data_IF_787343858890
#
_entry.id   IF_787343858890
#
_cell.length_a   1.000
_cell.length_b   1.000
_cell.length_c   1.000
_cell.angle_alpha   90.00
_cell.angle_beta   90.00
_cell.angle_gamma   90.00
#
_symmetry.space_group_name_H-M   'P 1'
#
loop_
_entity.id
_entity.type
_entity.pdbx_description
1 polymer ?
#
# COMPACT_ATOMS: atom_id res chain seq x y z
N UNK A 1 35.74 38.81 -46.82
CA UNK A 1 36.29 37.70 -46.09
C UNK A 1 35.50 37.53 -44.85
N UNK A 2 34.85 36.35 -44.73
CA UNK A 2 34.09 36.05 -43.78
C UNK A 2 34.98 35.02 -42.70
N UNK A 3 34.55 35.18 -41.52
CA UNK A 3 33.98 33.68 -41.21
C UNK A 3 32.62 34.29 -39.77
N UNK A 4 31.79 33.42 -39.43
CA UNK A 4 30.66 33.45 -39.10
C UNK A 4 31.66 33.29 -37.54
N UNK A 5 30.92 34.21 -36.24
CA UNK A 5 31.05 33.83 -34.74
C UNK A 5 30.07 32.65 -34.50
N UNK A 6 29.54 31.28 -34.48
CA UNK A 6 29.11 30.30 -33.93
C UNK A 6 29.37 30.77 -32.47
N UNK A 7 28.73 31.14 -31.38
CA UNK A 7 28.63 30.61 -29.67
C UNK A 7 27.30 31.36 -29.18
N UNK A 8 27.02 30.71 -28.45
CA UNK A 8 27.08 28.98 -28.02
C UNK A 8 25.72 28.80 -27.40
N UNK A 9 25.02 27.79 -27.91
CA UNK A 9 23.68 27.73 -27.00
C UNK A 9 24.05 26.74 -25.86
N UNK A 10 24.00 27.24 -24.51
CA UNK A 10 24.08 26.85 -23.18
C UNK A 10 22.93 27.37 -22.87
N UNK A 11 21.49 26.90 -22.96
CA UNK A 11 20.32 26.09 -22.17
C UNK A 11 21.16 25.73 -20.72
N UNK A 12 21.31 26.21 -20.08
CA UNK A 12 21.84 25.73 -18.16
C UNK A 12 20.25 25.69 -17.96
N UNK A 13 19.38 25.22 -18.64
CA UNK A 13 18.28 25.45 -17.22
C UNK A 13 18.56 23.79 -16.41
N UNK A 14 19.06 24.54 -15.18
CA UNK A 14 18.89 23.43 -13.94
C UNK A 14 17.55 22.47 -13.67
N UNK A 15 17.61 21.03 -13.15
CA UNK A 15 16.66 20.42 -12.82
C UNK A 15 15.90 21.23 -11.84
N UNK A 16 14.59 21.33 -12.31
CA UNK A 16 13.44 21.91 -11.55
C UNK A 16 13.17 20.37 -11.01
N UNK A 17 14.07 19.87 -9.79
CA UNK A 17 13.15 19.18 -8.70
C UNK A 17 11.98 19.95 -8.51
N UNK A 18 11.01 19.49 -8.78
CA UNK A 18 9.55 19.69 -8.06
C UNK A 18 9.16 18.34 -7.37
N UNK A 19 9.72 18.79 -5.85
CA UNK A 19 9.13 18.20 -4.72
C UNK A 19 8.18 17.74 -4.84
N UNK A 20 7.39 16.95 -5.57
CA UNK A 20 6.11 16.64 -5.49
C UNK A 20 5.51 16.12 -4.07
N UNK A 21 4.68 17.69 -3.25
CA UNK A 21 4.17 16.76 -2.36
C UNK A 21 2.85 15.91 -2.31
N UNK A 22 2.59 15.59 -3.43
CA UNK A 22 1.78 14.22 -3.69
C UNK A 22 2.66 12.78 -3.67
N UNK A 23 3.86 12.95 -3.85
CA UNK A 23 4.80 12.02 -3.45
C UNK A 23 4.68 11.20 -2.26
N UNK A 24 4.52 12.05 -1.10
CA UNK A 24 4.76 11.70 0.67
C UNK A 24 3.58 11.08 1.09
N UNK A 25 2.27 12.05 -0.14
CA UNK A 25 1.14 11.11 0.79
C UNK A 25 0.60 9.81 0.09
N UNK A 26 1.04 9.91 -0.91
CA UNK A 26 0.99 8.33 -1.86
C UNK A 26 1.77 7.27 -1.59
N UNK A 27 3.27 7.99 -1.07
CA UNK A 27 3.96 6.64 -0.70
C UNK A 27 3.81 6.19 0.97
N UNK A 28 3.04 7.36 1.94
CA UNK A 28 2.11 6.99 3.19
C UNK A 28 1.43 5.57 2.76
N UNK A 29 0.26 6.25 1.85
CA UNK A 29 -1.12 5.34 2.10
C UNK A 29 -0.47 3.94 1.51
N UNK A 30 0.41 3.89 0.21
CA UNK A 30 0.99 2.56 -0.49
C UNK A 30 1.57 2.32 0.75
N UNK A 31 2.39 2.53 1.86
CA UNK A 31 3.08 2.01 2.85
C UNK A 31 2.16 0.83 3.80
N UNK A 32 0.86 2.08 3.97
CA UNK A 32 -0.05 1.76 4.59
C UNK A 32 -0.80 0.35 4.38
N UNK A 33 -1.30 0.58 2.95
CA UNK A 33 -1.87 -0.82 2.20
C UNK A 33 -1.10 -2.11 2.44
N UNK A 34 0.40 -2.25 1.75
CA UNK A 34 1.66 -2.58 2.03
C UNK A 34 1.29 -3.70 3.37
N UNK A 35 1.32 -2.96 4.15
CA UNK A 35 1.35 -3.40 5.94
C UNK A 35 0.13 -3.99 5.99
N UNK A 36 -1.09 -3.60 5.67
CA UNK A 36 -2.64 -5.00 5.54
C UNK A 36 -2.24 -5.95 4.90
N UNK A 37 -1.96 -5.96 3.77
CA UNK A 37 -1.51 -7.09 2.60
C UNK A 37 -0.58 -7.97 3.03
N UNK A 38 0.11 -7.47 3.84
CA UNK A 38 1.10 -8.52 4.31
C UNK A 38 0.39 -9.35 5.35
N UNK A 39 -0.06 -8.69 6.26
CA UNK A 39 -0.59 -9.41 7.58
C UNK A 39 -1.91 -10.41 7.15
N UNK A 40 -2.98 -9.55 6.01
CA UNK A 40 -3.50 -10.62 5.54
C UNK A 40 -3.62 -12.34 5.28
N UNK A 41 -2.07 -11.91 4.54
CA UNK A 41 -1.70 -12.93 3.69
C UNK A 41 -1.02 -13.89 5.31
N UNK A 42 -0.40 -13.48 6.10
CA UNK A 42 0.31 -14.41 6.87
C UNK A 42 -0.59 -14.70 7.67
N UNK A 43 -2.28 -14.17 8.04
CA UNK A 43 -3.41 -14.67 8.68
C UNK A 43 -3.79 -15.95 7.58
N UNK A 44 -4.06 -15.69 6.28
CA UNK A 44 -4.72 -16.31 5.63
C UNK A 44 -3.98 -18.11 5.75
N UNK A 45 -2.31 -17.88 5.47
CA UNK A 45 -1.58 -19.02 5.50
C UNK A 45 -1.68 -19.95 6.88
N UNK A 46 -1.51 -19.16 7.95
CA UNK A 46 -1.67 -19.47 9.51
C UNK A 46 -2.89 -20.41 9.56
N UNK A 47 -4.29 -19.34 9.05
CA UNK A 47 -5.17 -20.04 9.59
C UNK A 47 -5.94 -21.14 8.52
N UNK A 48 -5.45 -21.24 7.20
CA UNK A 48 -5.94 -21.82 6.29
C UNK A 48 -5.38 -22.84 5.63
N UNK A 49 -3.98 -22.62 5.57
CA UNK A 49 -2.75 -23.32 5.48
C UNK A 49 -2.52 -24.64 5.96
N UNK A 50 -1.99 -24.22 7.45
CA UNK A 50 -1.07 -24.63 8.60
C UNK A 50 -2.03 -25.30 9.38
N UNK A 51 -3.31 -24.54 9.53
CA UNK A 51 -4.34 -24.30 10.93
C UNK A 51 -3.75 -24.35 12.56
N UNK A 52 -2.72 -23.24 12.07
CA UNK A 52 -1.43 -22.91 13.64
C UNK A 52 -2.70 -21.71 14.27
N UNK A 53 -3.16 -22.05 15.31
CA UNK A 53 -3.85 -21.31 16.28
C UNK A 53 -3.16 -20.41 16.60
N UNK A 54 -2.14 -20.91 17.26
CA UNK A 54 -0.39 -20.01 18.14
C UNK A 54 -0.29 -19.04 17.40
N UNK A 55 0.41 -19.51 15.55
CA UNK A 55 0.88 -18.56 14.84
C UNK A 55 -0.36 -17.67 14.86
N UNK A 56 -1.76 -17.92 14.32
CA UNK A 56 -2.99 -16.81 14.10
C UNK A 56 -3.28 -15.96 15.28
N UNK A 57 -3.30 -16.36 16.68
CA UNK A 57 -3.28 -15.37 17.99
C UNK A 57 -2.24 -14.59 18.13
N UNK A 58 -0.58 -15.17 17.54
CA UNK A 58 0.40 -14.12 17.41
C UNK A 58 0.14 -12.96 16.53
N UNK A 59 0.13 -13.63 15.29
CA UNK A 59 -0.58 -12.20 14.42
C UNK A 59 -1.49 -11.27 14.54
N UNK A 60 -2.65 -11.83 15.36
CA UNK A 60 -3.51 -10.86 16.08
C UNK A 60 -3.30 -10.16 17.00
N UNK A 61 -2.14 -10.30 17.96
CA UNK A 61 -1.61 -9.52 18.33
C UNK A 61 -0.66 -8.33 17.89
N UNK A 62 -0.13 -8.64 16.76
CA UNK A 62 0.47 -7.85 16.22
C UNK A 62 -0.30 -6.69 15.25
N UNK A 63 -1.85 -7.69 14.86
CA UNK A 63 -2.63 -6.26 14.14
C UNK A 63 -3.04 -5.20 15.45
N UNK A 64 -3.14 -5.99 16.79
CA UNK A 64 -3.53 -5.08 18.07
C UNK A 64 -2.42 -4.37 18.00
N UNK A 65 -1.23 -4.44 18.22
CA UNK A 65 0.48 -3.88 18.44
C UNK A 65 0.50 -2.52 17.51
N UNK A 66 0.40 -3.34 16.60
CA UNK A 66 0.28 -2.08 15.44
C UNK A 66 -0.74 -0.87 15.04
N UNK A 67 -1.90 -0.76 15.82
CA UNK A 67 -3.00 -0.35 15.09
C UNK A 67 -3.91 -0.74 14.39
N UNK A 68 -3.76 -1.71 13.96
CA UNK A 68 -3.87 -1.75 12.32
C UNK A 68 -5.91 -2.01 12.74
N UNK A 69 -6.31 -1.62 11.45
CA UNK A 69 -7.99 -1.65 11.66
C UNK A 69 -8.22 -3.49 11.48
N UNK A 70 -8.97 -3.86 12.51
CA UNK A 70 -9.41 -5.32 12.21
C UNK A 70 -10.12 -5.45 11.49
N UNK A 71 -11.06 -4.38 11.30
CA UNK A 71 -12.27 -4.50 10.14
C UNK A 71 -11.59 -4.76 8.61
N UNK A 72 -11.31 -4.06 8.26
CA UNK A 72 -10.51 -4.11 6.77
C UNK A 72 -9.51 -5.49 6.81
N UNK A 73 -8.67 -5.83 8.02
CA UNK A 73 -8.70 -6.97 8.11
C UNK A 73 -8.85 -8.41 8.04
N UNK A 74 -10.31 -8.26 8.83
CA UNK A 74 -11.46 -9.70 8.66
C UNK A 74 -12.16 -9.31 7.12
N UNK A 75 -12.18 -7.99 6.60
CA UNK A 75 -12.66 -7.95 5.56
C UNK A 75 -11.85 -8.47 4.02
N UNK A 76 -10.99 -8.10 3.89
CA UNK A 76 -9.82 -9.02 3.41
C UNK A 76 -9.56 -10.14 3.64
N UNK A 77 -9.49 -11.00 4.95
CA UNK A 77 -9.20 -12.01 5.25
C UNK A 77 -10.70 -12.83 4.01
N UNK A 78 -11.70 -12.46 5.07
CA UNK A 78 -12.81 -13.02 3.59
C UNK A 78 -13.50 -13.12 2.61
N UNK A 79 -13.17 -11.86 1.67
CA UNK A 79 -13.75 -11.33 0.51
C UNK A 79 -12.43 -11.64 -0.75
N UNK A 80 -11.44 -12.14 -0.31
CA UNK A 80 -10.33 -12.33 -1.22
C UNK A 80 -10.45 -13.62 -1.41
N UNK A 81 -11.31 -14.41 -1.02
CA UNK A 81 -11.35 -16.04 -1.23
C UNK A 81 -9.93 -16.54 -1.03
N UNK A 82 -9.60 -17.33 -2.26
CA UNK A 82 -8.28 -17.80 -2.05
C UNK A 82 -7.11 -17.54 -2.82
N UNK A 83 -7.29 -16.05 -3.00
CA UNK A 83 -6.46 -14.71 -4.13
C UNK A 83 -6.05 -14.08 -3.14
N UNK A 84 -5.26 -14.50 -2.04
CA UNK A 84 -4.39 -13.43 -1.25
C UNK A 84 -2.94 -12.94 -2.15
N UNK A 85 -2.57 -14.19 -2.91
CA UNK A 85 -1.55 -13.85 -3.18
C UNK A 85 -1.97 -12.74 -4.73
N UNK A 86 -3.13 -12.20 -4.98
CA UNK A 86 -3.05 -12.07 -6.33
C UNK A 86 -3.43 -10.20 -5.45
N UNK A 87 -2.42 -9.42 -5.89
CA UNK A 87 -2.29 -8.09 -5.57
C UNK A 87 -3.03 -7.12 -5.91
N UNK A 88 -4.39 -7.61 -7.31
CA UNK A 88 -4.92 -6.54 -7.78
C UNK A 88 -6.00 -7.28 -7.15
N UNK A 89 -6.22 -8.34 -7.09
CA UNK A 89 -7.94 -8.38 -6.37
C UNK A 89 -7.96 -7.72 -4.62
N UNK A 90 -6.52 -7.89 -3.99
CA UNK A 90 -6.40 -7.65 -2.89
C UNK A 90 -6.71 -5.81 -2.79
N UNK A 91 -6.17 -5.11 -3.77
CA UNK A 91 -6.34 -4.01 -3.86
C UNK A 91 -8.13 -3.42 -4.26
N UNK A 92 -8.81 -4.13 -4.92
CA UNK A 92 -9.53 -3.72 -5.44
C UNK A 92 -10.83 -4.21 -4.25
N UNK A 93 -10.56 -5.30 -3.55
CA UNK A 93 -11.58 -5.35 -2.61
C UNK A 93 -10.85 -4.25 -1.40
N UNK A 94 -10.16 -3.90 -0.84
CA UNK A 94 -9.09 -3.04 -0.04
C UNK A 94 -10.18 -1.72 -0.63
N UNK A 95 -9.86 -1.48 -1.42
CA UNK A 95 -10.90 -0.04 -1.99
C UNK A 95 -12.63 -0.11 -2.04
N UNK A 96 -13.05 -1.07 -2.23
CA UNK A 96 -14.32 -1.54 -2.20
C UNK A 96 -14.59 -1.55 -0.32
N UNK A 97 -13.49 -1.97 0.58
CA UNK A 97 -13.90 -1.75 1.70
C UNK A 97 -14.25 0.28 2.33
N UNK A 98 -13.08 0.69 1.28
CA UNK A 98 -12.62 2.22 2.12
C UNK A 98 -13.78 3.30 1.56
N UNK A 99 -14.18 2.64 0.43
CA UNK A 99 -15.74 3.13 0.12
C UNK A 99 -16.59 3.28 0.88
N UNK A 100 -16.99 2.17 1.57
CA UNK A 100 -17.74 1.65 2.29
C UNK A 100 -17.46 2.13 3.94
N UNK A 101 -16.38 2.09 4.51
CA UNK A 101 -16.21 2.71 5.46
C UNK A 101 -16.15 4.84 5.54
N UNK A 102 -17.32 5.27 5.75
CA UNK A 102 -17.43 6.37 6.19
C UNK A 102 -15.93 7.15 7.00
N UNK A 103 -15.36 7.67 6.37
CA UNK A 103 -13.99 8.25 7.70
C UNK A 103 -14.50 9.05 8.62
N UNK A 104 -15.87 9.77 8.86
CA UNK A 104 -16.78 10.52 10.06
C UNK A 104 -17.67 9.63 11.02
N UNK A 105 -17.56 8.07 10.19
CA UNK A 105 -18.30 7.14 11.21
C UNK A 105 -17.73 6.64 12.41
N UNK A 106 -17.76 7.43 13.92
CA UNK A 106 -16.91 6.71 15.03
C UNK A 106 -16.49 5.12 15.20
#
# INVERSE_FOLDING_TARGET
MSPLTQANSSDHLAPQVVVSGASSHECRMRNDRQSYFKVVRDLAHAQFDLADGQLTARLWQDVAERDLDRGRIIHLLFQCGDQHDDDAVMRFRDEAYLALVDPNDP
#
